data_IF_311756924538
#
_entry.id   IF_311756924538
#
_cell.length_a   1.000
_cell.length_b   1.000
_cell.length_c   1.000
_cell.angle_alpha   90.00
_cell.angle_beta   90.00
_cell.angle_gamma   90.00
#
_symmetry.space_group_name_H-M   'P 1'
#
loop_
_entity.id
_entity.type
_entity.pdbx_description
1 polymer ?
#
# COMPACT_ATOMS: atom_id res chain seq x y z
N UNK A 1 -2.29 -5.04 -11.24
CA UNK A 1 -3.12 -4.38 -10.12
C UNK A 1 -4.54 -4.10 -10.56
N UNK A 2 -5.84 -4.13 -9.19
CA UNK A 2 -7.44 -4.09 -9.85
C UNK A 2 -8.03 -3.20 -10.79
N UNK A 3 -8.62 -3.48 -11.47
CA UNK A 3 -9.59 -2.59 -12.61
C UNK A 3 -9.37 -1.01 -11.56
N UNK A 4 -9.12 -0.08 -12.25
CA UNK A 4 -9.55 1.21 -11.95
C UNK A 4 -11.40 1.18 -11.94
N UNK A 5 -11.75 1.81 -11.21
CA UNK A 5 -13.65 1.95 -11.35
C UNK A 5 -13.74 3.46 -12.59
N UNK A 6 -15.06 3.01 -12.83
CA UNK A 6 -15.16 4.01 -13.84
C UNK A 6 -15.85 5.29 -13.42
N UNK A 7 -14.79 5.94 -14.49
CA UNK A 7 -15.53 8.10 -14.13
C UNK A 7 -14.10 8.08 -12.94
N UNK A 8 -13.09 7.24 -12.74
CA UNK A 8 -12.37 7.74 -11.51
C UNK A 8 -11.37 8.61 -12.14
N UNK A 9 -11.04 9.33 -12.91
CA UNK A 9 -10.08 10.12 -13.16
C UNK A 9 -10.84 11.33 -12.92
N UNK A 10 -12.35 11.80 -13.63
CA UNK A 10 -12.95 12.38 -12.96
C UNK A 10 -13.65 12.72 -11.70
N UNK A 11 -13.31 12.27 -10.89
CA UNK A 11 -14.47 11.59 -9.47
C UNK A 11 -13.38 12.09 -8.67
N UNK A 12 -12.12 11.76 -8.35
CA UNK A 12 -11.11 12.14 -7.52
C UNK A 12 -10.21 13.39 -8.46
N UNK A 13 -10.66 14.14 -8.89
CA UNK A 13 -10.30 15.33 -9.87
C UNK A 13 -8.48 15.82 -10.38
N UNK A 14 -8.05 13.99 -11.10
CA UNK A 14 -7.07 13.98 -10.73
C UNK A 14 -6.14 14.92 -11.75
N UNK A 15 -6.90 15.88 -12.39
CA UNK A 15 -5.90 17.09 -13.63
C UNK A 15 -5.85 18.07 -12.26
N UNK A 16 -6.02 18.31 -11.45
CA UNK A 16 -5.69 19.42 -10.16
C UNK A 16 -4.71 19.20 -9.47
N UNK A 17 -3.82 17.95 -9.56
CA UNK A 17 -2.62 17.38 -9.24
C UNK A 17 -1.36 18.08 -10.10
N UNK A 18 -1.90 18.64 -11.58
CA UNK A 18 -1.14 18.97 -12.36
C UNK A 18 -1.10 20.75 -12.68
N UNK A 19 -2.10 21.63 -11.40
CA UNK A 19 -1.80 22.54 -11.64
C UNK A 19 -0.46 23.49 -11.12
N UNK A 20 0.01 24.19 -11.90
CA UNK A 20 1.53 24.44 -11.82
C UNK A 20 2.06 24.37 -9.91
N UNK A 21 1.33 25.42 -9.23
CA UNK A 21 1.94 25.41 -7.98
C UNK A 21 1.93 23.73 -7.12
N UNK A 22 0.43 23.19 -7.70
CA UNK A 22 0.53 22.21 -6.88
C UNK A 22 1.95 20.96 -7.20
N UNK A 23 1.81 21.07 -8.75
CA UNK A 23 2.60 19.88 -9.06
C UNK A 23 4.00 20.28 -8.74
N UNK A 24 4.84 21.70 -9.19
CA UNK A 24 6.22 22.20 -8.01
C UNK A 24 6.54 21.75 -6.94
N UNK A 25 5.55 21.82 -6.00
CA UNK A 25 5.41 21.14 -4.61
C UNK A 25 5.54 19.86 -4.47
N UNK A 26 4.76 18.98 -5.31
CA UNK A 26 4.81 17.59 -5.27
C UNK A 26 6.32 17.09 -5.76
N UNK A 27 6.81 17.60 -7.06
CA UNK A 27 7.76 17.26 -7.84
C UNK A 27 8.88 17.45 -6.49
N UNK A 28 9.17 19.13 -5.93
CA UNK A 28 10.39 19.03 -4.66
C UNK A 28 10.10 17.83 -3.71
N UNK A 29 9.07 17.36 -3.18
CA UNK A 29 8.68 16.40 -2.44
C UNK A 29 9.09 15.17 -3.12
N UNK A 30 9.36 14.72 -4.56
CA UNK A 30 9.49 13.17 -4.65
C UNK A 30 10.88 13.65 -5.06
N UNK A 31 11.61 14.58 -5.53
CA UNK A 31 13.17 14.71 -5.55
C UNK A 31 13.70 14.92 -4.55
N UNK A 32 13.20 15.11 -3.40
CA UNK A 32 13.99 15.23 -1.82
C UNK A 32 13.86 14.03 -1.59
N UNK A 33 12.64 13.10 -1.32
CA UNK A 33 12.08 11.70 -0.76
C UNK A 33 12.71 10.41 -0.51
N UNK A 34 13.78 10.39 -1.67
CA UNK A 34 15.14 9.31 -1.09
C UNK A 34 15.61 9.86 -0.17
N UNK A 35 16.41 10.98 -0.31
CA UNK A 35 17.27 11.51 1.09
C UNK A 35 16.45 11.66 2.55
N UNK A 36 15.23 12.21 2.49
CA UNK A 36 14.27 11.97 3.76
C UNK A 36 14.03 10.76 3.89
N UNK A 37 14.13 9.63 3.01
CA UNK A 37 13.79 8.28 3.64
C UNK A 37 14.99 7.65 4.24
N UNK A 38 16.09 8.08 3.70
CA UNK A 38 17.46 7.59 4.49
C UNK A 38 17.77 8.16 6.14
N UNK A 39 17.13 9.14 5.93
CA UNK A 39 17.15 9.84 7.55
C UNK A 39 16.36 9.07 8.44
N UNK A 40 15.20 9.37 7.55
CA UNK A 40 14.18 8.86 8.89
C UNK A 40 13.60 7.46 8.59
N UNK A 41 14.22 6.46 8.00
CA UNK A 41 13.94 4.95 8.40
C UNK A 41 14.81 4.01 9.12
N UNK A 42 15.77 4.62 9.44
CA UNK A 42 16.36 4.03 11.19
C UNK A 42 15.73 4.19 12.66
N UNK A 43 14.60 5.23 12.37
CA UNK A 43 13.99 5.31 13.30
C UNK A 43 12.58 4.96 13.31
N UNK A 44 12.13 3.88 12.65
CA UNK A 44 11.08 3.08 12.54
C UNK A 44 11.23 2.30 13.93
N UNK A 45 12.46 1.65 14.37
CA UNK A 45 12.43 1.19 15.48
C UNK A 45 11.70 1.52 16.73
N UNK A 46 11.89 3.14 16.72
CA UNK A 46 11.35 3.83 17.84
C UNK A 46 9.67 3.76 18.08
N UNK A 47 9.58 3.90 16.50
CA UNK A 47 7.73 3.58 16.37
C UNK A 47 7.05 2.82 17.88
N UNK A 48 6.31 3.14 18.76
CA UNK A 48 5.65 2.60 19.73
C UNK A 48 4.21 2.48 19.48
N UNK A 49 3.17 2.92 18.41
CA UNK A 49 1.78 3.16 18.54
C UNK A 49 2.17 1.26 17.63
N UNK A 50 1.06 1.19 17.72
CA UNK A 50 0.46 -0.07 16.99
C UNK A 50 -0.17 0.31 15.96
N UNK A 51 0.79 -0.81 15.34
CA UNK A 51 0.98 -0.37 13.62
C UNK A 51 0.41 -1.78 12.82
N UNK A 52 -0.16 -1.84 11.75
CA UNK A 52 -0.74 -2.61 11.05
C UNK A 52 -0.41 -2.15 9.44
N UNK A 53 0.16 -2.90 8.57
CA UNK A 53 0.43 -2.73 7.08
C UNK A 53 -0.33 -3.96 6.41
N UNK A 54 -1.14 -3.19 5.32
CA UNK A 54 -2.34 -4.02 4.41
C UNK A 54 -1.39 -3.91 3.27
N UNK A 55 -0.68 -4.97 2.60
CA UNK A 55 -0.37 -5.21 1.39
C UNK A 55 -0.73 -6.47 0.13
N UNK A 56 -0.83 -6.27 -0.78
CA UNK A 56 -1.55 -7.00 -1.87
C UNK A 56 -0.59 -7.86 -2.91
N UNK A 57 -0.33 -8.73 -3.32
CA UNK A 57 0.49 -9.63 -4.10
C UNK A 57 0.23 -8.88 -5.58
N UNK A 58 -0.41 -8.28 -5.61
CA UNK A 58 -0.71 -7.79 -7.31
C UNK A 58 -0.30 -5.96 -7.37
N UNK A 59 0.30 -5.67 -5.74
CA UNK A 59 1.12 -4.55 -5.70
C UNK A 59 1.87 -4.17 -6.82
N UNK A 60 2.22 -3.71 -7.88
CA UNK A 60 3.29 -3.65 -8.87
C UNK A 60 4.42 -1.93 -8.73
N UNK A 61 3.68 -1.22 -7.79
CA UNK A 61 4.20 0.14 -7.94
C UNK A 61 5.19 0.30 -6.73
N UNK A 62 5.18 -0.65 -5.87
CA UNK A 62 6.19 -0.42 -4.97
C UNK A 62 6.89 -2.07 -4.78
N UNK A 63 7.94 -2.23 -3.80
CA UNK A 63 8.37 -3.48 -3.90
C UNK A 63 8.19 -3.76 -2.16
N UNK A 64 7.34 -5.02 -2.07
CA UNK A 64 7.02 -5.05 -0.98
C UNK A 64 7.65 -5.71 0.07
N UNK A 65 9.19 -6.26 -0.41
CA UNK A 65 10.12 -6.47 0.31
C UNK A 65 10.80 -5.06 1.15
N UNK A 66 11.20 -4.51 0.21
CA UNK A 66 11.69 -3.11 1.00
C UNK A 66 10.39 -2.43 1.75
N UNK A 67 9.31 -2.18 1.58
CA UNK A 67 8.32 -1.40 1.75
C UNK A 67 7.83 -2.03 3.05
N UNK A 68 6.74 -2.93 3.11
CA UNK A 68 5.75 -3.82 3.77
C UNK A 68 6.22 -4.86 4.72
N UNK A 69 7.31 -5.50 4.23
CA UNK A 69 8.01 -6.43 4.71
C UNK A 69 9.18 -5.90 5.61
N UNK A 70 9.62 -4.92 4.86
CA UNK A 70 10.72 -3.75 5.62
C UNK A 70 10.09 -3.05 7.03
N UNK A 71 9.02 -2.65 6.88
CA UNK A 71 8.21 -2.23 7.76
C UNK A 71 7.84 -3.11 9.23
N UNK A 72 7.62 -4.20 8.90
CA UNK A 72 7.06 -5.41 10.17
C UNK A 72 8.62 -5.45 10.63
N UNK A 73 9.46 -5.89 9.79
CA UNK A 73 10.91 -6.05 10.49
C UNK A 73 10.98 -5.10 11.53
N UNK A 74 11.02 -3.81 10.45
CA UNK A 74 11.91 -2.28 10.96
C UNK A 74 10.77 -1.88 12.80
N UNK A 75 9.47 -2.07 12.64
CA UNK A 75 8.79 -1.61 13.46
C UNK A 75 8.38 -2.82 14.68
N UNK A 76 8.61 -3.14 15.90
CA UNK A 76 8.06 -3.81 16.86
C UNK A 76 6.88 -4.39 17.16
N UNK A 77 6.25 -5.04 16.40
CA UNK A 77 4.66 -5.44 16.75
C UNK A 77 3.80 -5.22 15.76
N UNK A 78 4.62 -4.86 14.50
CA UNK A 78 3.72 -4.52 13.58
C UNK A 78 3.03 -5.47 12.61
N UNK A 79 1.78 -5.85 12.55
CA UNK A 79 0.87 -6.52 12.03
C UNK A 79 1.04 -6.49 10.20
N UNK A 80 1.22 -7.80 9.76
CA UNK A 80 1.03 -7.66 8.06
C UNK A 80 -0.17 -8.49 7.82
N UNK A 81 -0.98 -7.59 7.43
CA UNK A 81 -2.31 -8.08 6.63
C UNK A 81 -2.21 -8.46 5.26
N UNK A 82 -1.88 -9.36 4.58
CA UNK A 82 -1.32 -9.86 3.10
C UNK A 82 -2.52 -9.81 2.78
N UNK A 83 -3.46 -9.28 1.60
CA UNK A 83 -4.76 -9.81 0.87
C UNK A 83 -4.10 -10.38 -0.65
N UNK A 84 -4.56 -11.52 -1.22
CA UNK A 84 -4.49 -12.02 -2.29
C UNK A 84 -5.21 -11.41 -3.47
N UNK A 85 -4.46 -11.29 -4.73
CA UNK A 85 -5.08 -10.37 -5.73
C UNK A 85 -6.08 -8.96 -5.66
N UNK A 86 -4.70 -8.53 -4.50
CA UNK A 86 -5.11 -7.00 -3.94
C UNK A 86 -3.91 -5.87 -4.81
N UNK A 87 -4.20 -5.03 -5.12
CA UNK A 87 -3.38 -4.01 -6.08
C UNK A 87 -3.07 -2.84 -5.17
N UNK A 88 -2.44 -1.44 -5.57
CA UNK A 88 -1.73 -0.34 -5.04
C UNK A 88 -2.45 0.42 -3.97
N UNK A 89 -4.03 -0.21 -4.06
CA UNK A 89 -5.19 0.90 -3.79
C UNK A 89 -5.97 0.23 -2.80
N UNK A 90 -5.63 -0.32 -1.58
CA UNK A 90 -6.31 -0.79 -0.62
C UNK A 90 -7.69 -0.04 -0.22
N UNK A 91 -7.26 1.27 -0.51
CA UNK A 91 -7.95 2.00 0.22
C UNK A 91 -9.27 2.28 -0.47
N UNK A 92 -9.92 1.82 -1.57
CA UNK A 92 -10.48 1.93 -2.69
C UNK A 92 -10.75 0.26 -3.02
N UNK A 93 -10.30 -0.93 -2.83
CA UNK A 93 -10.46 -1.82 -3.22
C UNK A 93 -10.73 -2.82 -2.10
N UNK A 94 -10.54 -2.52 -0.81
CA UNK A 94 -10.93 -3.13 0.40
C UNK A 94 -10.97 -2.00 1.69
N UNK A 95 -11.91 -1.18 1.23
CA UNK A 95 -12.46 -0.45 2.69
C UNK A 95 -12.80 -0.49 3.88
N UNK A 96 -13.33 -1.58 3.78
CA UNK A 96 -13.88 -2.22 4.99
C UNK A 96 -12.56 -2.67 5.81
N UNK A 97 -11.52 -3.21 5.32
CA UNK A 97 -10.46 -3.94 6.03
C UNK A 97 -9.45 -2.81 6.53
N UNK A 98 -9.51 -1.53 5.32
CA UNK A 98 -8.70 -0.26 6.03
C UNK A 98 -9.43 -0.01 7.31
N UNK A 99 -10.70 0.24 6.86
CA UNK A 99 -11.74 0.72 8.56
C UNK A 99 -11.45 -0.14 9.74
N UNK A 100 -11.67 -1.25 9.32
CA UNK A 100 -11.02 -2.37 10.30
C UNK A 100 -9.43 -2.21 11.01
N UNK A 101 -8.51 -2.05 10.32
CA UNK A 101 -7.41 -2.08 10.62
C UNK A 101 -6.91 -0.21 11.64
N UNK A 102 -7.53 0.37 11.42
CA UNK A 102 -8.31 2.19 12.20
C UNK A 102 -8.42 1.70 12.99
N UNK A 103 -9.77 0.97 13.00
CA UNK A 103 -10.46 0.73 14.29
C UNK A 103 -8.93 -0.17 15.63
N UNK A 104 -8.74 -1.42 14.78
CA UNK A 104 -7.71 -1.85 15.59
C UNK A 104 -6.86 -1.78 15.89
N UNK A 105 -5.86 -0.60 15.70
CA UNK A 105 -4.65 0.74 16.17
C UNK A 105 -5.45 1.65 16.99
N UNK A 106 -6.61 1.38 16.69
CA UNK A 106 -7.58 2.56 17.48
C UNK A 106 -7.78 1.71 18.97
N UNK A 107 -7.70 0.35 18.88
CA UNK A 107 -7.86 -0.77 20.38
C UNK A 107 -9.19 -1.29 20.48
N UNK A 108 -9.41 -1.94 19.62
CA UNK A 108 -10.69 -2.44 18.97
C UNK A 108 -10.65 -4.05 18.66
N UNK A 109 -11.34 -5.04 19.29
CA UNK A 109 -10.56 -6.59 19.19
C UNK A 109 -11.83 -6.65 17.47
N UNK A 110 -10.59 -6.92 16.58
CA UNK A 110 -11.06 -7.08 15.02
C UNK A 110 -9.95 -8.21 14.25
N UNK A 111 -10.70 -9.28 13.90
CA UNK A 111 -9.68 -10.19 13.09
C UNK A 111 -9.67 -9.62 11.74
N UNK A 112 -8.65 -8.85 11.49
CA UNK A 112 -8.30 -8.53 10.28
C UNK A 112 -8.13 -9.80 9.25
N UNK A 113 -7.37 -10.68 9.70
CA UNK A 113 -7.42 -11.64 8.60
C UNK A 113 -8.19 -12.50 8.27
N UNK A 114 -9.26 -12.53 9.02
CA UNK A 114 -10.80 -12.96 8.38
C UNK A 114 -11.17 -11.71 7.57
N UNK A 115 -11.49 -10.29 7.64
CA UNK A 115 -12.01 -9.13 7.10
C UNK A 115 -10.76 -9.60 5.67
N UNK A 116 -9.81 -9.74 5.66
CA UNK A 116 -8.71 -9.90 4.66
C UNK A 116 -9.43 -11.31 4.02
N UNK A 117 -9.68 -12.15 4.35
CA UNK A 117 -10.03 -13.21 3.28
C UNK A 117 -11.58 -13.18 2.87
N UNK A 118 -12.27 -12.44 3.43
CA UNK A 118 -13.75 -12.14 2.96
C UNK A 118 -13.12 -10.87 1.95
N UNK A 119 -12.09 -9.66 1.69
CA UNK A 119 -11.59 -9.19 0.55
C UNK A 119 -11.26 -10.04 -0.53
N UNK A 120 -10.13 -11.51 -0.21
CA UNK A 120 -9.46 -12.14 -1.03
C UNK A 120 -10.92 -12.62 -1.79
N UNK A 121 -11.86 -13.25 -1.46
CA UNK A 121 -13.54 -13.91 -2.29
C UNK A 121 -13.75 -12.61 -2.96
N UNK A 122 -13.90 -11.67 -2.82
CA UNK A 122 -14.89 -10.48 -2.92
C UNK A 122 -14.10 -10.12 -4.37
N UNK A 123 -13.15 -10.01 -4.39
CA UNK A 123 -12.01 -9.34 -5.60
C UNK A 123 -11.57 -10.79 -6.25
N UNK A 124 -11.73 -11.97 -6.31
CA UNK A 124 -10.70 -13.22 -6.33
C UNK A 124 -11.38 -13.22 -8.11
N UNK A 125 -12.40 -12.61 -8.88
CA UNK A 125 -12.84 -12.43 -10.19
C UNK A 125 -12.18 -11.90 -10.90
N UNK A 126 -11.84 -10.54 -10.42
CA UNK A 126 -10.71 -9.50 -10.85
C UNK A 126 -9.55 -9.60 -11.81
N UNK A 127 -9.36 -10.01 -12.97
CA UNK A 127 -8.73 -10.24 -13.63
C UNK A 127 -8.16 -9.39 -14.57
N UNK A 128 -8.77 -7.76 -14.58
CA UNK A 128 -7.98 -7.10 -14.94
C UNK A 128 -6.23 -6.95 -15.18
N UNK A 129 -5.39 -6.53 -16.30
CA UNK A 129 -4.33 -6.47 -16.49
C UNK A 129 -3.56 -8.22 -16.44
N UNK A 130 -4.57 -9.06 -16.06
CA UNK A 130 -3.92 -10.63 -16.32
C UNK A 130 -3.31 -10.81 -17.53
N UNK A 131 -1.73 -11.13 -18.02
CA UNK A 131 -1.14 -11.40 -18.71
C UNK A 131 -0.47 -10.28 -19.31
N UNK A 132 -0.39 -9.09 -19.06
CA UNK A 132 -0.61 -7.91 -19.38
C UNK A 132 0.66 -7.10 -18.06
N UNK A 133 0.45 -7.31 -16.85
CA UNK A 133 1.37 -7.00 -15.81
C UNK A 133 2.03 -8.25 -15.35
N UNK A 134 3.13 -8.07 -15.37
CA UNK A 134 3.64 -9.10 -14.15
C UNK A 134 3.07 -8.94 -13.02
N UNK A 135 2.68 -9.94 -12.20
CA UNK A 135 2.46 -10.41 -11.06
C UNK A 135 3.61 -10.84 -10.13
N UNK A 136 3.62 -10.20 -8.84
CA UNK A 136 4.59 -10.04 -7.62
C UNK A 136 4.75 -11.33 -7.36
N UNK A 137 5.59 -12.74 -7.81
CA UNK A 137 5.81 -14.00 -7.16
C UNK A 137 6.79 -13.94 -5.96
N UNK A 138 6.42 -13.16 -4.46
CA UNK A 138 6.73 -13.57 -3.34
C UNK A 138 8.06 -12.41 -3.85
N UNK A 139 8.48 -12.05 -2.13
CA UNK A 139 9.54 -10.68 -1.93
C UNK A 139 10.73 -10.74 -2.80
N UNK A 140 10.80 -10.44 -4.19
CA UNK A 140 12.64 -10.40 -5.33
C UNK A 140 12.54 -8.81 -4.86
N UNK A 141 13.44 -9.07 -4.21
CA UNK A 141 14.60 -7.38 -3.63
C UNK A 141 15.50 -7.87 -4.79
N UNK A 142 15.29 -7.06 -5.85
CA UNK A 142 16.05 -6.21 -6.76
C UNK A 142 16.16 -4.92 -6.68
N UNK A 143 17.31 -4.46 -5.15
CA UNK A 143 17.63 -2.91 -5.11
C UNK A 143 17.48 -2.15 -6.53
N UNK A 144 16.94 -1.07 -7.08
CA UNK A 144 17.07 0.16 -7.59
C UNK A 144 18.28 0.43 -8.13
N UNK A 145 18.59 0.77 -9.25
CA UNK A 145 19.82 0.71 -9.37
C UNK A 145 20.37 2.34 -8.84
N UNK A 146 21.99 2.28 -8.17
CA UNK A 146 22.13 3.39 -7.21
C UNK A 146 22.52 4.50 -8.19
#
# INVERSE_FOLDING_TARGET
PNKVPDFYVAEVAIPLVLRPNAFRANATDVAGLYRYTLDASPHYRDIKAPTVVISGDRDTVVYATIHSVGLVRDIAGAELVWVRNLGHKPDWIAPDLVVGAIEKVAGRDVDLQAMAKAVEVRIAGDTYGAGKCADVTAPEAELAPT
#
